data_IF_077998143392
#
_entry.id   IF_077998143392
#
_cell.length_a   1.000
_cell.length_b   1.000
_cell.length_c   1.000
_cell.angle_alpha   90.00
_cell.angle_beta   90.00
_cell.angle_gamma   90.00
#
_symmetry.space_group_name_H-M   'P 1'
#
loop_
_entity.id
_entity.type
_entity.pdbx_description
1 polymer ?
#
# COMPACT_ATOMS: atom_id res chain seq x y z
N UNK A 1 -32.79 8.12 9.31
CA UNK A 1 -31.52 8.85 8.36
C UNK A 1 -31.76 9.91 7.14
N UNK A 2 -33.19 9.28 6.29
CA UNK A 2 -34.10 10.27 5.40
C UNK A 2 -34.41 11.28 5.53
N UNK A 3 -34.68 12.20 7.30
CA UNK A 3 -35.36 12.89 7.82
C UNK A 3 -35.00 14.06 6.99
N UNK A 4 -34.15 14.36 5.87
CA UNK A 4 -34.00 15.74 5.68
C UNK A 4 -34.68 15.87 4.54
N UNK A 5 -35.42 15.10 3.99
CA UNK A 5 -36.01 15.88 2.94
C UNK A 5 -37.70 15.99 3.04
N UNK A 6 -37.78 16.36 4.62
CA UNK A 6 -39.29 16.58 4.73
C UNK A 6 -39.75 18.07 4.44
N UNK A 7 -38.80 19.08 4.81
CA UNK A 7 -39.29 20.27 5.26
C UNK A 7 -38.84 21.19 3.74
N UNK A 8 -38.33 20.58 2.63
CA UNK A 8 -37.75 21.45 1.51
C UNK A 8 -39.37 21.08 0.46
N UNK A 9 -39.69 21.86 0.00
CA UNK A 9 -40.63 21.47 -1.20
C UNK A 9 -39.64 20.74 -2.67
N UNK A 10 -38.67 19.51 -2.34
CA UNK A 10 -37.71 19.13 -3.24
C UNK A 10 -37.82 17.88 -3.04
N UNK A 11 -38.81 17.11 -4.17
CA UNK A 11 -38.86 15.73 -4.28
C UNK A 11 -37.87 14.96 -4.58
N UNK A 12 -36.84 15.43 -4.73
CA UNK A 12 -35.67 15.03 -5.46
C UNK A 12 -34.07 15.04 -3.85
N UNK A 13 -33.75 13.60 -4.32
CA UNK A 13 -32.12 13.79 -3.36
C UNK A 13 -31.26 14.24 -4.54
N UNK A 14 -30.41 15.06 -4.18
CA UNK A 14 -29.35 15.90 -5.04
C UNK A 14 -28.34 14.56 -5.05
N UNK A 15 -27.13 14.90 -6.07
CA UNK A 15 -25.97 13.93 -6.46
C UNK A 15 -25.28 14.13 -5.06
N UNK A 16 -24.80 15.11 -4.46
CA UNK A 16 -24.07 15.35 -3.26
C UNK A 16 -25.05 14.46 -1.82
N UNK A 17 -26.03 14.58 -1.84
CA UNK A 17 -26.78 13.49 -1.01
C UNK A 17 -26.70 12.24 -1.09
N UNK A 18 -26.88 11.87 -2.31
CA UNK A 18 -26.70 10.57 -2.91
C UNK A 18 -25.21 9.85 -2.59
N UNK A 19 -24.35 10.49 -3.31
CA UNK A 19 -22.96 10.53 -2.84
C UNK A 19 -22.32 10.14 -1.14
N UNK A 20 -22.86 11.13 -0.70
CA UNK A 20 -22.89 10.85 1.25
C UNK A 20 -22.79 9.66 1.42
N UNK A 21 -24.39 9.18 1.09
CA UNK A 21 -24.28 8.12 1.90
C UNK A 21 -23.84 6.71 0.85
N UNK A 22 -23.50 7.21 -0.17
CA UNK A 22 -22.33 5.82 -0.87
C UNK A 22 -20.89 5.63 -0.47
N UNK A 23 -20.52 6.96 -0.08
CA UNK A 23 -19.39 7.20 0.42
C UNK A 23 -19.20 6.91 2.24
N UNK A 24 -19.60 7.33 3.03
CA UNK A 24 -19.97 7.53 4.26
C UNK A 24 -20.32 6.29 4.95
N UNK A 25 -21.28 6.04 4.55
CA UNK A 25 -22.26 4.41 4.86
C UNK A 25 -22.23 3.56 4.11
N UNK A 26 -21.83 3.17 2.25
CA UNK A 26 -21.61 2.20 1.91
C UNK A 26 -22.99 1.62 0.94
N UNK A 27 -24.27 2.88 1.17
CA UNK A 27 -25.60 2.71 0.44
C UNK A 27 -24.93 2.54 -0.79
N UNK A 28 -25.34 1.47 -1.82
CA UNK A 28 -25.35 1.48 -3.21
C UNK A 28 -26.82 2.26 -3.98
N UNK A 29 -26.00 3.35 -4.80
CA UNK A 29 -27.09 3.65 -5.59
C UNK A 29 -28.39 3.27 -6.21
N UNK A 30 -28.49 1.65 -6.29
CA UNK A 30 -29.37 1.78 -6.73
C UNK A 30 -30.36 1.19 -5.69
N UNK A 31 -30.09 0.84 -4.55
CA UNK A 31 -30.83 0.77 -3.13
C UNK A 31 -31.37 2.16 -2.71
N UNK A 32 -30.06 3.09 -2.68
CA UNK A 32 -30.76 4.43 -2.74
C UNK A 32 -31.96 4.99 -3.56
N UNK A 33 -32.23 4.38 -4.66
CA UNK A 33 -32.91 4.91 -5.74
C UNK A 33 -34.28 4.70 -5.18
N UNK A 34 -34.13 3.16 -4.60
CA UNK A 34 -34.93 2.40 -4.24
C UNK A 34 -36.32 2.82 -3.56
N UNK A 35 -35.44 2.98 -2.46
CA UNK A 35 -35.64 3.88 -0.93
C UNK A 35 -36.41 4.95 -1.12
N UNK A 36 -35.75 6.04 -2.16
CA UNK A 36 -36.35 7.33 -2.34
C UNK A 36 -37.70 7.20 -2.86
N UNK A 37 -37.63 5.69 -4.20
CA UNK A 37 -39.16 5.83 -4.87
C UNK A 37 -40.12 5.76 -4.11
N UNK A 38 -39.78 4.93 -3.41
CA UNK A 38 -41.41 4.61 -2.29
C UNK A 38 -41.89 5.46 -1.44
N UNK A 39 -40.42 6.36 -1.53
CA UNK A 39 -41.06 7.54 -0.85
C UNK A 39 -41.27 8.99 -1.27
N UNK A 40 -41.91 8.56 -2.70
CA UNK A 40 -42.26 9.75 -3.68
C UNK A 40 -40.58 10.25 -3.79
N UNK A 41 -39.71 10.50 -3.68
CA UNK A 41 -38.92 11.36 -4.00
C UNK A 41 -38.23 10.49 -4.97
N UNK A 42 -37.28 11.48 -6.30
CA UNK A 42 -36.52 11.48 -7.03
C UNK A 42 -35.03 11.28 -6.50
N UNK A 43 -34.18 10.80 -7.40
CA UNK A 43 -32.58 10.92 -6.83
C UNK A 43 -31.79 11.21 -8.48
N UNK A 44 -30.71 12.02 -8.45
CA UNK A 44 -29.98 12.86 -9.72
C UNK A 44 -28.70 11.85 -9.62
N UNK A 45 -29.27 10.42 -10.19
CA UNK A 45 -28.45 9.48 -10.71
C UNK A 45 -26.89 10.05 -11.56
N UNK A 46 -27.36 11.06 -11.97
CA UNK A 46 -26.13 11.25 -13.42
C UNK A 46 -25.00 11.92 -12.72
N UNK A 47 -25.77 13.06 -11.79
CA UNK A 47 -24.46 13.89 -11.16
C UNK A 47 -24.06 12.97 -9.88
N UNK A 48 -24.71 11.85 -9.89
CA UNK A 48 -24.24 11.04 -9.00
C UNK A 48 -23.13 10.37 -9.34
N UNK A 49 -23.12 9.79 -10.82
CA UNK A 49 -22.31 9.36 -11.42
C UNK A 49 -20.80 9.99 -11.57
N UNK A 50 -20.90 11.26 -12.05
CA UNK A 50 -19.93 12.39 -11.91
C UNK A 50 -19.02 12.65 -10.68
N UNK A 51 -19.76 12.58 -9.31
CA UNK A 51 -19.30 12.78 -8.23
C UNK A 51 -18.42 11.57 -8.42
N UNK A 52 -18.82 10.69 -8.68
CA UNK A 52 -18.08 9.41 -8.35
C UNK A 52 -17.01 9.36 -9.13
N UNK A 53 -17.03 9.45 -10.47
CA UNK A 53 -15.85 9.81 -11.27
C UNK A 53 -14.95 10.77 -11.26
N UNK A 54 -15.35 11.73 -10.63
CA UNK A 54 -14.10 12.91 -10.19
C UNK A 54 -13.17 12.18 -8.54
N UNK A 55 -14.39 11.23 -7.93
CA UNK A 55 -13.90 10.72 -7.00
C UNK A 55 -12.29 10.08 -7.12
N UNK A 56 -13.21 8.61 -7.89
CA UNK A 56 -11.88 7.68 -8.84
C UNK A 56 -10.99 8.64 -9.33
N UNK A 57 -11.10 9.48 -9.74
CA UNK A 57 -9.91 10.03 -10.60
C UNK A 57 -8.75 11.48 -9.75
N UNK A 58 -9.63 11.73 -8.65
CA UNK A 58 -8.84 12.33 -7.23
C UNK A 58 -8.28 11.03 -6.45
N UNK A 59 -8.91 9.95 -6.53
CA UNK A 59 -8.23 9.04 -5.38
C UNK A 59 -6.75 8.34 -6.89
N UNK A 60 -7.13 8.51 -7.66
CA UNK A 60 -5.82 7.77 -9.01
C UNK A 60 -5.04 9.00 -9.21
N UNK A 61 -5.08 10.01 -9.13
CA UNK A 61 -4.25 11.17 -9.06
C UNK A 61 -3.33 11.21 -7.71
N UNK A 62 -4.13 11.62 -6.80
CA UNK A 62 -3.68 11.28 -5.21
C UNK A 62 -2.49 9.88 -4.84
N UNK A 63 -2.76 8.82 -6.12
CA UNK A 63 -1.74 7.69 -5.72
C UNK A 63 -0.85 7.85 -7.14
N UNK A 64 -1.14 8.60 -8.11
CA UNK A 64 0.55 8.54 -8.90
C UNK A 64 1.22 9.94 -8.60
N UNK A 65 0.98 10.97 -7.04
CA UNK A 65 1.79 11.88 -6.30
C UNK A 65 2.44 11.08 -5.51
N UNK A 66 2.22 10.03 -5.27
CA UNK A 66 3.42 8.91 -4.41
C UNK A 66 4.44 8.63 -4.68
N UNK A 67 5.48 9.32 -4.12
CA UNK A 67 7.03 9.25 -4.75
C UNK A 67 7.63 7.88 -4.59
N UNK A 68 8.20 7.72 -5.62
CA UNK A 68 9.15 6.19 -6.27
C UNK A 68 9.24 5.69 -5.18
N UNK A 69 7.99 4.15 -4.83
CA UNK A 69 7.62 3.57 -3.73
C UNK A 69 6.69 3.64 -2.57
N UNK A 70 5.86 4.71 -3.10
CA UNK A 70 4.98 5.24 -1.72
C UNK A 70 5.42 5.71 -0.40
N UNK A 71 6.35 6.82 -0.91
CA UNK A 71 7.18 7.81 0.14
C UNK A 71 6.26 8.93 -0.07
N UNK A 72 6.12 9.49 1.00
CA UNK A 72 5.88 10.56 1.63
C UNK A 72 6.32 12.04 0.88
N UNK A 73 8.11 11.78 1.49
CA UNK A 73 8.81 12.63 1.94
C UNK A 73 10.20 11.84 1.03
N UNK A 74 11.42 12.48 1.71
CA UNK A 74 12.66 12.00 1.50
C UNK A 74 13.62 11.82 2.33
N UNK A 75 12.83 12.14 3.80
CA UNK A 75 13.87 12.41 4.87
C UNK A 75 14.24 11.10 5.09
N UNK A 76 15.20 11.10 6.06
CA UNK A 76 16.39 10.11 6.42
C UNK A 76 15.34 8.85 7.75
N UNK A 77 14.11 9.56 8.33
CA UNK A 77 13.42 8.68 8.90
C UNK A 77 12.47 7.77 7.79
N UNK A 78 11.69 8.45 6.72
CA UNK A 78 10.79 8.08 5.67
C UNK A 78 11.54 7.15 5.31
N UNK A 79 13.38 7.12 4.61
CA UNK A 79 14.32 5.84 3.95
C UNK A 79 14.42 4.83 4.70
N UNK A 80 14.77 5.02 5.97
CA UNK A 80 15.30 4.12 7.10
C UNK A 80 13.76 3.08 6.83
N UNK A 81 12.58 3.61 7.37
CA UNK A 81 11.51 2.60 6.76
C UNK A 81 11.20 2.47 5.44
N UNK A 82 11.75 3.12 4.48
CA UNK A 82 11.17 2.54 3.33
C UNK A 82 12.30 1.20 2.98
N UNK A 83 13.69 1.66 3.61
CA UNK A 83 14.15 -0.26 3.68
C UNK A 83 13.98 -1.00 4.34
N UNK A 84 13.46 -0.84 5.44
CA UNK A 84 13.11 -1.37 6.26
C UNK A 84 11.40 -2.08 5.34
N UNK A 85 11.00 -1.99 4.71
CA UNK A 85 9.52 -2.40 4.04
C UNK A 85 10.52 -3.38 3.24
N UNK A 86 11.73 -3.44 2.29
CA UNK A 86 11.87 -4.50 1.39
C UNK A 86 12.74 -5.43 2.72
N UNK A 87 13.02 -5.64 3.77
CA UNK A 87 13.14 -6.65 4.78
C UNK A 87 11.81 -7.11 4.61
N UNK A 88 10.87 -6.19 4.96
CA UNK A 88 9.32 -7.33 5.05
C UNK A 88 9.11 -7.81 4.30
N UNK A 89 8.90 -7.32 3.18
CA UNK A 89 9.29 -7.93 1.60
C UNK A 89 9.49 -9.42 1.33
N UNK A 90 10.58 -9.35 2.11
CA UNK A 90 11.80 -10.52 2.20
C UNK A 90 11.24 -11.65 2.92
N UNK A 91 10.98 -11.36 3.85
CA UNK A 91 10.66 -11.68 5.31
C UNK A 91 9.31 -12.60 4.50
N UNK A 92 8.19 -11.90 4.29
CA UNK A 92 7.21 -12.69 3.67
C UNK A 92 7.20 -13.47 2.82
N UNK A 93 8.26 -13.14 1.72
CA UNK A 93 8.84 -14.31 0.52
C UNK A 93 9.21 -15.67 1.89
N UNK A 94 10.21 -15.50 2.17
CA UNK A 94 10.64 -16.77 3.04
C UNK A 94 9.97 -17.41 4.20
N UNK A 95 9.11 -17.03 5.00
CA UNK A 95 8.27 -17.58 6.15
C UNK A 95 7.22 -17.61 6.14
N UNK A 96 6.13 -16.78 4.47
CA UNK A 96 5.13 -17.08 5.02
C UNK A 96 4.44 -17.31 3.62
N UNK A 97 4.79 -17.00 2.11
CA UNK A 97 4.71 -16.89 0.91
C UNK A 97 5.56 -16.54 -0.28
N UNK A 98 5.78 -17.94 -0.93
CA UNK A 98 7.15 -17.35 -2.00
C UNK A 98 6.77 -16.75 -2.65
N UNK A 99 5.39 -16.45 -2.88
CA UNK A 99 4.94 -15.80 -4.40
C UNK A 99 3.73 -14.73 -3.57
N UNK A 100 4.77 -14.62 -2.30
CA UNK A 100 4.19 -12.93 -1.90
C UNK A 100 4.41 -12.13 -2.60
N UNK A 101 3.51 -11.50 -3.36
CA UNK A 101 3.69 -9.90 -3.87
C UNK A 101 3.03 -8.71 -2.91
N UNK A 102 3.81 -7.33 -3.45
CA UNK A 102 3.24 -5.75 -2.36
C UNK A 102 2.02 -5.62 -3.97
N UNK A 103 0.69 -5.49 -3.00
CA UNK A 103 -0.07 -5.05 -3.69
C UNK A 103 -0.52 -3.33 -3.14
N UNK A 104 0.44 -2.58 -2.44
CA UNK A 104 0.09 -1.52 -2.40
C UNK A 104 1.34 -0.69 -1.05
N UNK A 105 1.55 0.20 -0.90
CA UNK A 105 2.32 0.78 0.07
C UNK A 105 1.66 2.19 -0.14
N UNK A 106 2.66 2.65 1.45
CA UNK A 106 2.58 4.24 1.67
C UNK A 106 3.43 4.31 3.00
N UNK A 107 3.81 5.00 2.96
CA UNK A 107 5.33 5.21 3.61
C UNK A 107 5.46 6.35 4.08
N UNK A 108 5.89 6.87 5.59
CA UNK A 108 5.76 8.33 5.97
C UNK A 108 7.09 8.17 7.22
N UNK A 109 6.99 9.09 7.78
CA UNK A 109 8.12 9.24 8.67
C UNK A 109 7.53 8.93 9.72
N UNK A 110 6.21 8.20 10.34
CA UNK A 110 5.74 8.34 11.47
C UNK A 110 6.33 6.16 11.47
N UNK A 111 5.12 5.57 10.15
CA UNK A 111 5.20 4.28 9.84
C UNK A 111 5.07 3.75 8.02
N UNK A 112 5.34 3.32 8.30
CA UNK A 112 5.16 2.24 6.86
C UNK A 112 3.86 1.54 6.71
N UNK A 113 2.88 1.84 5.60
CA UNK A 113 1.84 0.71 5.44
C UNK A 113 2.22 -0.39 4.16
N UNK A 114 1.96 -1.33 4.16
CA UNK A 114 2.77 -2.50 3.61
C UNK A 114 1.09 -3.50 3.21
N UNK A 115 0.64 -2.90 1.71
CA UNK A 115 -0.22 -4.00 1.24
C UNK A 115 0.12 -6.16 0.30
N UNK A 116 0.21 -6.97 0.78
CA UNK A 116 0.48 -8.00 0.12
C UNK A 116 -0.60 -8.97 0.15
N UNK A 117 -0.69 -9.83 -0.87
CA UNK A 117 -1.37 -10.72 -1.10
C UNK A 117 -1.81 -12.08 0.31
N UNK A 118 -2.49 -12.22 0.45
CA UNK A 118 -2.56 -13.49 1.81
C UNK A 118 -4.12 -13.81 1.95
N UNK A 119 -4.21 -15.02 1.66
CA UNK A 119 -5.77 -15.09 2.05
C UNK A 119 -5.86 -15.30 3.85
N UNK A 120 -5.42 -15.21 4.18
CA UNK A 120 -5.02 -15.46 6.49
C UNK A 120 -4.22 -14.39 6.77
N UNK A 121 -4.84 -13.81 8.11
CA UNK A 121 -4.21 -13.06 8.71
C UNK A 121 -2.72 -14.03 8.78
N UNK A 122 -1.49 -12.40 8.76
CA UNK A 122 -0.18 -13.56 9.40
C UNK A 122 -0.51 -14.07 11.29
N UNK A 123 0.04 -15.25 10.95
CA UNK A 123 0.59 -15.68 13.08
C UNK A 123 1.21 -15.31 13.76
N UNK A 124 1.00 -15.33 14.81
CA UNK A 124 2.03 -14.83 15.39
C UNK A 124 3.14 -15.33 16.08
N UNK A 125 2.89 -16.85 15.10
CA UNK A 125 4.64 -17.06 14.72
C UNK A 125 5.70 -16.54 13.90
N UNK A 126 4.54 -16.23 12.74
CA UNK A 126 4.73 -15.45 11.82
C UNK A 126 5.65 -14.60 11.76
N UNK A 127 4.42 -13.56 12.52
CA UNK A 127 5.01 -12.29 13.00
C UNK A 127 6.16 -12.19 13.63
N UNK A 128 6.65 -12.51 14.36
CA UNK A 128 7.96 -13.49 15.35
C UNK A 128 8.80 -13.52 14.83
N UNK A 129 8.79 -14.50 13.59
CA UNK A 129 9.81 -14.80 13.16
C UNK A 129 10.12 -13.90 11.80
N UNK A 130 9.59 -12.95 11.53
CA UNK A 130 9.61 -11.63 10.62
C UNK A 130 10.14 -11.12 11.39
N UNK A 131 9.86 -10.48 12.34
CA UNK A 131 10.35 -9.45 13.26
C UNK A 131 11.71 -9.94 13.82
N UNK A 132 12.11 -10.85 14.30
CA UNK A 132 13.48 -11.64 14.65
C UNK A 132 14.21 -11.82 13.55
N UNK A 133 14.02 -11.86 12.25
CA UNK A 133 14.86 -12.02 11.31
C UNK A 133 15.09 -10.66 10.67
N UNK A 134 14.05 -9.52 10.36
CA UNK A 134 14.47 -8.36 10.16
C UNK A 134 15.41 -7.75 11.20
N UNK A 135 15.42 -7.61 12.35
CA UNK A 135 15.88 -7.02 13.28
C UNK A 135 17.50 -7.78 13.31
N UNK A 136 17.45 -9.13 13.34
CA UNK A 136 19.17 -9.68 12.75
C UNK A 136 19.91 -9.31 11.54
N UNK A 137 18.94 -9.17 10.79
CA UNK A 137 19.41 -8.49 9.45
C UNK A 137 19.74 -6.59 9.70
N UNK A 138 19.62 -5.97 10.27
CA UNK A 138 19.60 -4.82 10.40
C UNK A 138 20.38 -5.14 11.68
N UNK A 139 20.59 -5.83 12.51
CA UNK A 139 21.91 -6.04 13.56
C UNK A 139 23.05 -6.11 12.69
N UNK A 140 23.34 -6.81 11.75
CA UNK A 140 24.31 -7.43 11.07
C UNK A 140 24.94 -6.30 10.29
N UNK A 141 24.31 -4.82 10.38
CA UNK A 141 24.77 -3.79 9.36
C UNK A 141 25.49 -3.90 8.11
N UNK A 142 24.26 -4.10 7.31
CA UNK A 142 24.38 -4.69 6.59
C UNK A 142 24.28 -3.61 5.09
N UNK A 143 25.04 -3.96 4.01
CA UNK A 143 25.47 -2.76 3.00
C UNK A 143 24.27 -2.79 2.20
N UNK A 144 24.00 -1.64 1.79
CA UNK A 144 22.59 -1.12 0.85
C UNK A 144 23.30 -0.88 -0.47
N UNK A 145 23.36 -1.57 -1.59
CA UNK A 145 23.91 -1.15 -3.01
C UNK A 145 22.96 -1.13 -3.82
N UNK A 146 23.27 0.24 -4.61
CA UNK A 146 22.63 0.05 -5.92
C UNK A 146 22.66 -0.31 -7.23
N UNK A 147 22.62 -0.71 -8.28
CA UNK A 147 22.66 -1.51 -9.72
C UNK A 147 21.63 -0.63 -10.81
N UNK A 148 22.07 -0.13 -11.44
CA UNK A 148 21.28 0.01 -12.69
C UNK A 148 21.33 -1.01 -14.04
N UNK A 149 20.43 -1.93 -14.23
CA UNK A 149 20.54 -2.78 -15.31
C UNK A 149 19.37 -3.03 -16.36
N UNK A 150 19.01 -3.77 -17.12
CA UNK A 150 18.48 -3.66 -18.26
C UNK A 150 16.88 -4.76 -17.64
N UNK A 151 15.80 -4.46 -17.81
CA UNK A 151 14.81 -5.58 -16.70
C UNK A 151 15.04 -7.06 -17.08
N UNK A 152 15.56 -7.36 -18.59
CA UNK A 152 16.18 -8.39 -18.61
C UNK A 152 17.50 -9.41 -17.94
N UNK A 153 17.99 -8.26 -17.39
CA UNK A 153 19.49 -8.90 -16.29
C UNK A 153 18.70 -8.57 -15.10
N UNK A 154 17.79 -7.80 -14.62
CA UNK A 154 17.43 -7.91 -13.35
C UNK A 154 16.73 -9.12 -13.16
N UNK A 155 15.57 -9.69 -13.83
CA UNK A 155 15.22 -10.95 -13.84
C UNK A 155 15.96 -12.10 -13.84
N UNK A 156 17.58 -12.22 -14.71
CA UNK A 156 18.47 -13.31 -14.56
C UNK A 156 18.96 -13.13 -13.07
N UNK A 157 18.76 -11.98 -12.69
CA UNK A 157 19.97 -11.77 -11.10
C UNK A 157 19.12 -12.39 -10.02
N UNK A 158 17.71 -12.49 -10.08
CA UNK A 158 16.81 -12.80 -9.13
C UNK A 158 16.00 -11.94 -8.11
N UNK A 159 16.14 -10.82 -8.87
CA UNK A 159 15.47 -9.30 -8.71
C UNK A 159 13.88 -9.68 -8.06
N UNK A 160 13.14 -9.50 -7.27
CA UNK A 160 11.57 -9.39 -7.15
C UNK A 160 11.11 -7.81 -7.15
N UNK A 161 10.43 -8.19 -7.69
CA UNK A 161 9.57 -6.80 -7.94
C UNK A 161 8.47 -6.67 -9.12
N UNK A 162 7.56 -5.90 -9.61
CA UNK A 162 6.67 -5.87 -10.38
C UNK A 162 7.27 -5.24 -11.91
N UNK A 163 7.81 -6.55 -12.79
CA UNK A 163 8.27 -5.83 -14.25
C UNK A 163 7.05 -5.47 -14.59
N UNK A 164 6.39 -4.39 -14.73
CA UNK A 164 5.97 -3.69 -15.68
C UNK A 164 6.58 -3.08 -16.76
N UNK A 165 5.50 -2.80 -17.73
CA UNK A 165 5.65 -1.83 -19.39
C UNK A 165 5.95 -0.36 -18.72
N UNK A 166 5.54 0.29 -17.39
CA UNK A 166 5.97 1.86 -16.94
C UNK A 166 7.61 1.69 -16.39
N UNK A 167 8.45 0.30 -16.33
CA UNK A 167 9.97 0.26 -16.37
C UNK A 167 10.54 0.51 -17.53
N UNK A 168 10.88 1.64 -17.93
CA UNK A 168 12.13 2.23 -19.46
C UNK A 168 12.88 0.90 -19.40
N UNK A 169 13.78 0.95 -20.21
CA UNK A 169 14.73 -0.32 -21.04
C UNK A 169 16.00 -0.76 -19.48
N UNK A 170 16.03 0.39 -18.14
CA UNK A 170 16.44 0.11 -17.44
C UNK A 170 15.78 0.26 -16.37
N UNK A 171 16.15 -0.50 -15.47
CA UNK A 171 15.52 -0.62 -14.03
C UNK A 171 16.57 -0.43 -12.85
N UNK A 172 16.18 0.33 -11.17
CA UNK A 172 17.33 0.19 -10.64
C UNK A 172 16.66 -0.54 -9.29
N UNK A 173 17.85 -1.69 -8.90
CA UNK A 173 17.81 -2.51 -8.35
C UNK A 173 18.49 -2.50 -6.85
N UNK A 174 17.66 -2.05 -5.93
CA UNK A 174 18.42 -2.44 -4.51
C UNK A 174 18.57 -3.53 -3.98
N UNK A 175 20.14 -3.76 -3.32
CA UNK A 175 20.36 -5.49 -2.71
C UNK A 175 21.17 -4.86 -1.39
N UNK A 176 20.49 -5.77 -0.41
CA UNK A 176 20.81 -5.49 1.20
C UNK A 176 21.65 -7.01 1.30
N UNK A 177 22.85 -6.86 1.56
CA UNK A 177 23.30 -7.69 2.01
C UNK A 177 24.78 -7.77 2.44
N UNK A 178 25.11 -8.48 3.40
CA UNK A 178 26.47 -8.77 4.45
C UNK A 178 27.83 -9.99 3.94
N UNK A 179 28.50 -9.81 4.05
CA UNK A 179 29.48 -10.88 3.36
C UNK A 179 28.91 -11.85 2.65
N UNK A 180 28.53 -11.37 1.41
CA UNK A 180 28.00 -12.27 -0.27
C UNK A 180 27.03 -12.81 0.34
N UNK A 181 25.60 -13.20 1.67
CA UNK A 181 24.74 -13.13 1.85
C UNK A 181 23.59 -11.96 1.55
N UNK A 182 22.79 -12.64 0.74
CA UNK A 182 21.60 -11.39 0.00
C UNK A 182 20.35 -11.62 0.85
N UNK A 183 19.84 -10.38 1.51
CA UNK A 183 19.12 -10.80 2.60
C UNK A 183 17.58 -9.95 1.70
N UNK A 184 17.96 -8.86 0.46
CA UNK A 184 16.61 -8.69 -0.21
C UNK A 184 17.28 -8.23 -1.31
N UNK A 185 16.40 -8.30 -2.85
CA UNK A 185 16.90 -7.91 -3.77
C UNK A 185 16.22 -7.22 -4.92
N UNK A 186 15.41 -6.27 -4.95
CA UNK A 186 14.28 -5.63 -5.53
C UNK A 186 14.57 -4.81 -6.55
N UNK A 187 13.73 -4.16 -7.14
CA UNK A 187 13.37 -3.37 -8.37
C UNK A 187 12.82 -2.26 -7.06
N UNK A 188 13.40 -0.74 -7.16
CA UNK A 188 12.79 0.37 -6.82
C UNK A 188 13.11 0.94 -7.04
N UNK A 189 12.24 2.47 -6.75
CA UNK A 189 12.60 3.18 -7.85
C UNK A 189 12.75 4.98 -6.61
N UNK A 190 12.76 4.52 -5.22
CA UNK A 190 13.16 5.10 -3.60
C UNK A 190 14.47 5.38 -3.64
N UNK A 191 14.28 6.86 -2.69
CA UNK A 191 15.54 6.64 -1.64
C UNK A 191 15.61 5.21 -1.00
N UNK A 192 16.81 4.81 -0.54
CA UNK A 192 17.36 3.92 0.84
C UNK A 192 18.48 4.82 1.58
N UNK A 193 18.40 3.64 2.33
CA UNK A 193 19.85 3.88 3.68
C UNK A 193 20.87 3.23 2.77
N UNK A 194 22.45 4.05 2.74
CA UNK A 194 23.64 2.98 2.67
C UNK A 194 23.57 1.92 3.56
N UNK A 195 23.65 1.68 4.40
CA UNK A 195 23.52 0.27 5.41
C UNK A 195 22.01 0.75 6.58
N UNK A 196 22.07 -0.53 6.58
CA UNK A 196 21.01 -0.78 8.19
C UNK A 196 21.51 -0.40 9.29
N UNK A 197 22.75 -0.22 9.62
CA UNK A 197 23.26 0.86 10.61
C UNK A 197 22.08 2.09 11.00
N UNK A 198 21.90 2.09 12.41
CA UNK A 198 21.19 2.84 13.04
C UNK A 198 20.02 3.15 12.26
N UNK A 199 19.20 1.91 11.82
CA UNK A 199 17.88 2.10 11.27
C UNK A 199 16.77 2.05 12.70
N UNK A 200 17.25 1.64 13.88
CA UNK A 200 15.94 0.81 14.81
C UNK A 200 15.70 -0.23 14.90
N UNK A 201 15.02 -1.07 15.68
CA UNK A 201 14.23 -2.13 15.89
C UNK A 201 13.08 -1.78 15.08
N UNK A 202 12.92 -2.70 13.84
CA UNK A 202 11.88 -3.55 12.70
C UNK A 202 10.77 -3.77 14.03
N UNK A 203 9.48 -3.03 13.69
CA UNK A 203 8.30 -4.00 14.57
C UNK A 203 6.88 -3.93 13.56
N UNK A 204 6.14 -4.86 13.27
CA UNK A 204 4.91 -4.72 13.03
C UNK A 204 3.61 -4.53 14.07
N UNK A 205 3.20 -3.16 13.88
CA UNK A 205 2.61 -2.94 14.79
C UNK A 205 0.58 -3.24 14.60
N UNK A 206 0.56 -3.57 13.68
CA UNK A 206 -0.94 -3.56 13.27
C UNK A 206 -0.79 -4.35 12.25
N UNK A 207 -1.54 -5.53 12.07
CA UNK A 207 -2.71 -5.89 10.44
C UNK A 207 -4.01 -6.07 10.36
N UNK A 208 -4.48 -6.11 8.96
CA UNK A 208 -5.79 -5.79 8.82
C UNK A 208 -6.09 -6.37 7.57
N UNK A 209 -7.16 -6.99 6.87
CA UNK A 209 -7.88 -7.14 6.13
C UNK A 209 -8.09 -5.88 5.30
N UNK A 210 -7.85 -5.72 4.16
CA UNK A 210 -8.66 -4.78 3.16
C UNK A 210 -9.35 -4.86 2.50
N UNK A 211 -9.20 -6.36 1.56
CA UNK A 211 -9.94 -6.79 0.25
C UNK A 211 -9.49 -8.42 0.47
N UNK A 212 -10.92 -9.42 0.17
CA UNK A 212 -10.52 -10.08 -0.71
C UNK A 212 -8.62 -10.53 -1.36
N UNK A 213 -8.29 -11.80 -0.51
CA UNK A 213 -6.79 -11.79 -0.60
C UNK A 213 -5.89 -11.13 -0.33
N UNK A 214 -6.13 -9.70 0.30
CA UNK A 214 -4.95 -8.97 0.58
C UNK A 214 -5.25 -8.64 1.75
N UNK A 215 -3.98 -8.35 2.82
CA UNK A 215 -3.83 -7.92 4.11
C UNK A 215 -3.14 -6.91 3.95
N UNK A 216 -3.31 -5.96 5.17
CA UNK A 216 -1.98 -4.76 5.25
C UNK A 216 -1.49 -4.91 6.49
N UNK A 217 -0.17 -4.78 6.55
CA UNK A 217 0.65 -4.73 8.08
C UNK A 217 0.71 -2.78 8.05
N UNK A 218 1.46 -2.19 9.25
CA UNK A 218 1.58 -1.37 9.79
C UNK A 218 3.04 -1.47 10.32
N UNK A 219 3.97 -1.06 9.62
CA UNK A 219 6.01 -1.44 10.22
C UNK A 219 6.35 -0.23 10.70
N UNK A 220 7.07 0.04 11.90
CA UNK A 220 7.49 1.33 12.28
C UNK A 220 8.96 0.96 12.89
N UNK A 221 9.81 1.39 13.03
CA UNK A 221 11.52 1.78 13.47
C UNK A 221 11.01 2.37 14.95
N UNK A 222 11.84 1.38 15.81
CA UNK A 222 11.64 2.03 17.29
C UNK A 222 13.50 2.47 17.62
#
# INVERSE_FOLDING_TARGET
>A
KLHFLTNANIKELNAKGAFDLFQSYGFPIEMTTEICKEKGFTVDTNGFYELLQKHQELSRAGAEQKFKGGLSDDSEKTTKLHTATHLFSAALRKFVNPNCVQKGSNITTERARFDFNSEEKLTPEQIKQIEEWANMVIGKECEVTTEIMSVEEAKKSGAHGVFDSKYGDKVKIYTIQKNGEIFSKEICGGPHVTTTKGMGKFKITKQEAVAAGIKRARIVLE
#
